data_IF_090387485448
#
_entry.id   IF_090387485448
#
_cell.length_a   1.000
_cell.length_b   1.000
_cell.length_c   1.000
_cell.angle_alpha   90.00
_cell.angle_beta   90.00
_cell.angle_gamma   90.00
#
_symmetry.space_group_name_H-M   'P 1'
#
loop_
_entity.id
_entity.type
_entity.pdbx_description
1 polymer ?
#
# COMPACT_ATOMS: atom_id res chain seq x y z
N UNK A 1 49.29 -12.52 -60.61
CA UNK A 1 48.67 -12.53 -59.63
C UNK A 1 47.39 -13.02 -59.91
N UNK A 2 46.64 -13.85 -59.52
CA UNK A 2 46.21 -15.17 -59.73
C UNK A 2 44.36 -14.72 -58.83
N UNK A 3 43.25 -14.73 -59.47
CA UNK A 3 42.10 -14.31 -59.33
C UNK A 3 41.63 -15.50 -57.97
N UNK A 4 42.28 -16.59 -57.99
CA UNK A 4 41.96 -17.20 -57.01
C UNK A 4 41.78 -16.95 -55.52
N UNK A 5 42.46 -15.93 -55.07
CA UNK A 5 43.09 -15.08 -53.75
C UNK A 5 41.86 -14.04 -53.14
N UNK A 6 40.64 -13.38 -54.26
CA UNK A 6 39.97 -12.30 -54.38
C UNK A 6 38.66 -12.87 -54.02
N UNK A 7 38.20 -14.34 -53.88
CA UNK A 7 36.95 -15.26 -54.04
C UNK A 7 36.84 -15.81 -52.18
N UNK A 8 37.84 -15.84 -51.54
CA UNK A 8 37.66 -15.85 -50.03
C UNK A 8 37.40 -15.33 -49.32
N UNK A 9 38.06 -14.33 -49.55
CA UNK A 9 37.52 -12.74 -48.29
C UNK A 9 36.11 -12.40 -48.59
N UNK A 10 35.59 -12.76 -49.25
CA UNK A 10 33.81 -12.36 -49.51
C UNK A 10 32.95 -12.90 -48.83
N UNK A 11 33.63 -14.34 -49.01
CA UNK A 11 32.75 -15.39 -48.48
C UNK A 11 32.49 -15.94 -46.73
N UNK A 12 33.48 -15.12 -46.22
CA UNK A 12 33.52 -15.08 -45.02
C UNK A 12 32.74 -13.64 -44.43
N UNK A 13 32.71 -12.50 -45.28
CA UNK A 13 32.13 -11.26 -44.53
C UNK A 13 30.42 -11.23 -44.72
N UNK A 14 30.04 -12.48 -45.62
CA UNK A 14 28.49 -12.90 -45.93
C UNK A 14 27.89 -13.58 -44.17
N UNK A 15 29.03 -14.62 -44.17
CA UNK A 15 28.63 -15.47 -42.88
C UNK A 15 28.57 -14.69 -41.57
N UNK A 16 29.40 -13.77 -41.13
CA UNK A 16 29.01 -12.77 -40.45
C UNK A 16 27.87 -11.44 -40.50
N UNK A 17 27.22 -11.34 -41.63
CA UNK A 17 25.96 -10.80 -41.24
C UNK A 17 24.61 -11.14 -41.44
N UNK A 18 24.55 -12.52 -41.34
CA UNK A 18 23.51 -13.54 -41.10
C UNK A 18 22.61 -13.85 -39.97
N UNK A 19 23.51 -13.51 -38.79
CA UNK A 19 23.43 -13.38 -37.57
C UNK A 19 23.00 -12.30 -37.01
N UNK A 20 22.82 -11.29 -37.30
CA UNK A 20 22.48 -10.22 -36.23
C UNK A 20 20.68 -9.68 -36.76
N UNK A 21 20.17 -10.40 -37.74
CA UNK A 21 18.50 -10.05 -37.90
C UNK A 21 17.35 -11.24 -37.83
N UNK A 22 17.95 -12.15 -36.58
CA UNK A 22 17.41 -12.79 -35.56
C UNK A 22 16.70 -12.21 -34.46
N UNK A 23 15.20 -11.38 -35.05
CA UNK A 23 14.30 -11.83 -34.09
C UNK A 23 14.91 -11.11 -32.00
N UNK A 24 15.06 -9.71 -32.73
CA UNK A 24 14.51 -9.11 -31.29
C UNK A 24 13.60 -8.70 -30.81
N UNK A 25 12.73 -9.19 -31.28
CA UNK A 25 11.27 -9.33 -31.26
C UNK A 25 10.67 -9.84 -29.80
N UNK A 26 12.02 -10.78 -29.10
CA UNK A 26 11.51 -11.47 -27.73
C UNK A 26 11.68 -10.35 -26.21
N UNK A 27 11.82 -9.44 -26.81
CA UNK A 27 12.41 -8.44 -25.36
C UNK A 27 11.52 -7.28 -25.08
N UNK A 28 10.03 -7.28 -26.06
CA UNK A 28 8.82 -6.45 -25.64
C UNK A 28 7.98 -7.70 -25.05
N UNK A 29 8.56 -8.53 -23.78
CA UNK A 29 7.33 -9.02 -23.27
C UNK A 29 6.97 -7.65 -22.71
N UNK A 30 5.61 -7.24 -22.99
CA UNK A 30 5.23 -5.51 -22.06
C UNK A 30 4.94 -6.50 -20.29
N UNK A 31 5.70 -5.73 -19.62
CA UNK A 31 5.59 -6.26 -18.49
C UNK A 31 4.25 -6.46 -18.10
N UNK A 32 4.27 -7.70 -17.42
CA UNK A 32 2.35 -8.34 -17.31
C UNK A 32 2.00 -7.30 -16.50
N UNK A 33 1.66 -6.16 -16.32
CA UNK A 33 1.10 -5.06 -15.80
C UNK A 33 -0.04 -6.19 -15.20
N UNK A 34 -0.20 -6.70 -13.81
CA UNK A 34 -0.27 -7.33 -13.34
C UNK A 34 -1.90 -7.26 -13.26
N UNK A 35 -3.02 -7.76 -14.35
CA UNK A 35 -4.01 -7.86 -14.59
C UNK A 35 -5.07 -7.42 -13.05
N UNK A 36 -4.81 -7.93 -12.33
CA UNK A 36 -4.75 -7.72 -11.08
C UNK A 36 -5.38 -6.25 -10.30
N UNK A 37 -4.94 -5.50 -11.02
CA UNK A 37 -4.57 -3.97 -10.62
C UNK A 37 -5.21 -3.28 -11.44
N UNK A 38 -6.20 -3.59 -12.67
CA UNK A 38 -6.95 -2.71 -13.27
C UNK A 38 -8.06 -2.62 -11.96
N UNK A 39 -8.11 -1.78 -11.44
CA UNK A 39 -9.22 -1.87 -10.29
C UNK A 39 -10.13 -2.45 -10.19
N UNK A 40 -10.17 -3.61 -9.35
CA UNK A 40 -10.94 -4.12 -9.13
C UNK A 40 -12.47 -3.23 -8.14
N UNK A 41 -13.46 -3.31 -8.73
CA UNK A 41 -13.94 -2.22 -8.28
C UNK A 41 -14.52 -2.25 -6.94
N UNK A 42 -13.85 -1.84 -6.00
CA UNK A 42 -14.67 -1.23 -4.67
C UNK A 42 -15.84 -0.63 -4.54
N UNK A 43 -16.54 -1.25 -4.13
CA UNK A 43 -17.74 -1.12 -2.84
C UNK A 43 -17.78 -0.10 -1.55
N UNK A 44 -19.01 0.79 -1.70
CA UNK A 44 -19.64 0.82 -0.56
C UNK A 44 -20.16 -0.60 0.05
N UNK A 45 -20.15 -0.63 1.42
CA UNK A 45 -20.50 -1.82 2.12
C UNK A 45 -22.16 -1.68 2.33
N UNK A 46 -22.79 -2.67 2.54
CA UNK A 46 -24.06 -2.84 2.54
C UNK A 46 -24.65 -1.99 3.99
N UNK A 47 -25.77 -0.94 3.65
CA UNK A 47 -26.18 -0.10 4.46
C UNK A 47 -26.22 -0.40 6.34
N UNK A 48 -26.65 -1.97 6.30
CA UNK A 48 -27.34 -2.36 7.53
C UNK A 48 -25.77 -3.22 7.65
N UNK A 49 -24.08 -2.94 7.68
CA UNK A 49 -23.26 -3.23 8.07
C UNK A 49 -23.28 -2.69 9.56
N UNK A 50 -23.03 -3.32 10.36
CA UNK A 50 -23.01 -3.30 11.91
C UNK A 50 -21.70 -3.33 12.43
N UNK A 51 -21.54 -3.05 13.95
CA UNK A 51 -19.99 -2.87 14.22
C UNK A 51 -19.18 -3.94 14.21
N UNK A 52 -20.54 -5.15 14.59
CA UNK A 52 -20.08 -6.40 14.81
C UNK A 52 -19.12 -7.21 13.57
N UNK A 53 -19.66 -6.68 12.33
CA UNK A 53 -19.06 -7.08 11.07
C UNK A 53 -17.61 -6.86 11.07
N UNK A 54 -17.08 -5.91 11.71
CA UNK A 54 -16.04 -5.49 11.76
C UNK A 54 -14.93 -5.92 12.95
N UNK A 55 -15.51 -6.58 14.14
CA UNK A 55 -15.21 -7.50 15.06
C UNK A 55 -14.21 -8.96 14.20
N UNK A 56 -12.91 -8.95 14.75
CA UNK A 56 -12.18 -9.39 14.11
C UNK A 56 -10.52 -9.29 14.05
N UNK A 57 -9.67 -9.79 13.20
CA UNK A 57 -7.83 -9.60 12.94
C UNK A 57 -7.91 -9.29 11.66
N UNK A 58 -7.85 -8.00 11.66
CA UNK A 58 -7.53 -7.41 10.14
C UNK A 58 -5.63 -7.32 9.72
N UNK A 59 -4.91 -7.91 8.50
CA UNK A 59 -3.92 -7.77 8.59
C UNK A 59 -3.54 -7.24 6.89
N UNK A 60 -2.22 -6.62 7.30
CA UNK A 60 -1.69 -6.06 5.44
C UNK A 60 -0.62 -6.34 6.01
N UNK A 61 0.55 -6.87 4.50
CA UNK A 61 1.60 -6.91 3.84
C UNK A 61 2.51 -5.58 3.08
N UNK A 62 3.07 -5.06 3.88
CA UNK A 62 3.88 -4.44 3.34
C UNK A 62 5.10 -4.62 2.33
N UNK A 63 4.98 -5.43 1.61
CA UNK A 63 6.60 -6.37 1.26
C UNK A 63 6.41 -7.46 2.08
N UNK A 64 7.89 -7.12 3.30
CA UNK A 64 7.49 -8.39 4.09
C UNK A 64 7.36 -7.95 5.72
N UNK A 65 7.14 -6.35 5.68
CA UNK A 65 6.24 -5.94 7.03
C UNK A 65 5.25 -6.36 6.76
N UNK A 66 4.52 -6.41 8.37
CA UNK A 66 3.42 -7.12 8.70
C UNK A 66 2.75 -5.94 9.36
N UNK A 67 1.70 -5.60 9.53
CA UNK A 67 0.28 -4.45 9.85
C UNK A 67 -0.46 -5.29 10.24
N UNK A 68 -0.65 -5.57 11.46
CA UNK A 68 -2.00 -6.18 12.43
C UNK A 68 -2.98 -5.83 13.24
N UNK A 69 -4.31 -5.38 12.98
CA UNK A 69 -4.82 -5.06 14.20
C UNK A 69 -6.10 -6.01 14.34
N UNK A 70 -6.70 -6.26 15.71
CA UNK A 70 -7.42 -7.10 16.28
C UNK A 70 -8.38 -5.61 17.07
N UNK A 71 -9.41 -5.76 16.18
CA UNK A 71 -11.50 -4.72 16.92
C UNK A 71 -11.91 -6.11 17.67
N UNK A 72 -12.29 -5.66 18.81
CA UNK A 72 -12.74 -6.51 19.61
C UNK A 72 -14.24 -5.70 19.97
N UNK A 73 -15.38 -6.67 20.31
CA UNK A 73 -16.66 -6.23 20.45
C UNK A 73 -16.83 -5.20 21.65
N UNK A 74 -16.25 -5.09 22.21
CA UNK A 74 -16.00 -3.76 24.01
C UNK A 74 -15.69 -2.92 23.02
N UNK A 75 -15.58 -1.99 21.58
CA UNK A 75 -14.88 -1.13 21.12
C UNK A 75 -13.63 -0.67 21.47
N UNK A 76 -13.21 -1.60 21.70
CA UNK A 76 -11.25 -1.56 22.19
C UNK A 76 -10.43 -2.36 20.89
N UNK A 77 -9.40 -1.82 20.57
CA UNK A 77 -8.56 -2.43 19.06
C UNK A 77 -7.13 -2.34 19.83
N UNK A 78 -6.06 -3.18 19.05
CA UNK A 78 -4.66 -3.11 19.20
C UNK A 78 -4.33 -3.09 17.55
N UNK A 79 -3.24 -2.43 17.28
CA UNK A 79 -2.16 -2.80 16.10
C UNK A 79 -1.41 -2.61 16.67
N UNK A 80 -0.63 -3.80 15.92
CA UNK A 80 0.93 -4.78 15.96
C UNK A 80 1.15 -4.55 14.34
N UNK A 81 2.98 -3.55 14.48
CA UNK A 81 3.83 -3.73 13.06
C UNK A 81 5.14 -4.27 13.40
N UNK A 82 5.01 -5.10 12.24
CA UNK A 82 6.83 -6.04 12.85
C UNK A 82 7.38 -5.26 11.39
N UNK A 83 8.25 -4.89 11.07
CA UNK A 83 8.98 -4.33 10.23
C UNK A 83 10.84 -5.87 10.43
N UNK A 84 10.56 -6.44 8.93
CA UNK A 84 11.54 -7.61 9.30
C UNK A 84 12.92 -7.17 8.59
N UNK A 85 13.50 -6.03 7.53
CA UNK A 85 13.68 -5.34 7.02
C UNK A 85 14.95 -4.53 8.25
N UNK A 86 14.59 -4.12 9.45
CA UNK A 86 14.94 -3.32 10.45
C UNK A 86 14.81 -4.25 11.26
N UNK A 87 15.77 -4.43 11.91
CA UNK A 87 16.46 -5.32 12.83
C UNK A 87 16.09 -5.01 14.10
N UNK A 88 14.98 -5.86 14.61
CA UNK A 88 13.88 -5.62 16.21
C UNK A 88 12.62 -5.08 15.95
N UNK A 89 12.67 -4.17 14.43
CA UNK A 89 11.58 -3.12 14.89
C UNK A 89 9.57 -3.41 15.10
N UNK A 90 9.36 -4.09 15.91
CA UNK A 90 7.89 -3.87 16.23
C UNK A 90 7.00 -2.49 17.03
N UNK A 91 6.22 -2.03 16.69
CA UNK A 91 5.45 -1.21 16.99
C UNK A 91 4.19 -2.08 17.81
N UNK A 92 3.57 -1.79 18.98
CA UNK A 92 2.44 -2.19 19.34
C UNK A 92 1.22 -0.73 20.27
N UNK A 93 0.27 -0.63 19.85
CA UNK A 93 -0.37 -0.21 20.73
C UNK A 93 -1.25 -0.28 21.65
N UNK A 94 -1.00 0.11 23.07
CA UNK A 94 -2.00 0.04 23.78
C UNK A 94 -3.44 -0.60 23.73
N UNK A 95 -4.32 -1.49 24.03
CA UNK A 95 -5.89 -1.69 24.13
C UNK A 95 -6.30 0.08 23.69
N UNK A 96 -6.97 0.61 22.43
CA UNK A 96 -7.31 1.91 22.36
C UNK A 96 -8.47 1.75 22.58
N UNK A 97 -9.28 2.86 21.83
CA UNK A 97 -10.64 3.07 21.25
C UNK A 97 -11.02 3.25 20.12
N UNK A 98 -11.72 1.98 18.97
CA UNK A 98 -12.12 2.41 17.24
C UNK A 98 -13.63 2.64 17.72
N UNK A 99 -13.87 3.07 16.70
CA UNK A 99 -15.49 3.93 16.52
C UNK A 99 -15.80 3.63 14.58
N UNK A 100 -16.83 3.86 14.38
CA UNK A 100 -17.51 4.44 12.63
C UNK A 100 -18.05 5.52 12.60
N UNK A 101 -17.90 6.05 11.25
CA UNK A 101 -18.43 7.40 11.20
C UNK A 101 -18.99 6.56 9.63
N UNK A 102 -20.74 7.50 9.60
CA UNK A 102 -21.59 6.52 8.79
C UNK A 102 -21.78 8.29 8.01
N UNK A 103 -21.66 8.07 6.53
CA UNK A 103 -22.11 9.10 5.87
C UNK A 103 -23.56 9.05 5.18
N UNK A 104 -24.37 10.39 5.05
CA UNK A 104 -25.81 9.98 4.32
C UNK A 104 -25.36 9.84 2.92
N UNK A 105 -24.48 9.28 1.97
CA UNK A 105 -24.16 9.02 0.58
C UNK A 105 -23.88 7.03 0.85
N UNK A 106 -24.14 6.48 2.21
CA UNK A 106 -23.28 5.22 2.62
C UNK A 106 -22.09 5.01 2.81
N UNK A 107 -20.74 5.96 2.66
CA UNK A 107 -20.01 5.45 3.06
C UNK A 107 -19.71 5.26 4.79
N UNK A 108 -18.72 4.58 5.02
CA UNK A 108 -18.23 4.36 6.11
C UNK A 108 -16.76 4.49 6.18
N UNK A 109 -16.26 4.82 7.21
CA UNK A 109 -15.01 5.64 7.94
C UNK A 109 -14.77 4.47 9.03
N UNK A 110 -13.46 3.38 9.30
CA UNK A 110 -13.05 3.01 10.62
C UNK A 110 -11.73 4.25 11.27
N UNK A 111 -12.38 4.72 12.33
CA UNK A 111 -11.66 5.32 13.20
C UNK A 111 -10.65 4.71 14.28
N UNK A 112 -9.64 4.65 14.43
CA UNK A 112 -8.37 3.62 15.39
C UNK A 112 -7.50 4.61 15.64
N UNK A 113 -8.07 4.67 17.11
CA UNK A 113 -6.92 6.44 18.22
C UNK A 113 -6.01 5.55 18.49
N UNK A 114 -5.02 6.57 18.21
CA UNK A 114 -3.19 6.57 18.70
C UNK A 114 -2.90 5.15 17.29
N UNK A 115 -3.51 4.81 16.66
CA UNK A 115 -3.29 3.62 15.55
C UNK A 115 -2.05 4.53 14.67
N UNK A 116 -1.08 3.95 13.87
CA UNK A 116 -0.10 4.80 12.90
C UNK A 116 -0.48 3.84 11.69
N UNK A 117 0.23 5.12 10.33
CA UNK A 117 0.42 4.53 9.16
C UNK A 117 1.69 4.13 8.82
N UNK A 118 1.66 2.81 8.50
CA UNK A 118 2.80 2.14 8.09
C UNK A 118 3.57 1.87 6.82
N UNK A 119 2.38 1.82 5.60
CA UNK A 119 2.34 1.45 4.37
C UNK A 119 3.54 2.07 4.01
N UNK A 120 3.89 3.23 3.87
CA UNK A 120 4.66 3.92 3.31
C UNK A 120 5.99 3.94 4.51
N UNK A 121 6.35 2.83 5.84
CA UNK A 121 7.09 2.55 6.78
C UNK A 121 7.25 3.02 7.90
N UNK A 122 8.40 3.14 8.05
CA UNK A 122 8.80 3.79 9.89
C UNK A 122 8.60 4.70 9.71
N UNK A 123 9.82 5.50 8.80
CA UNK A 123 9.79 7.10 9.21
C UNK A 123 8.59 7.66 8.84
N UNK A 124 7.05 7.37 8.42
CA UNK A 124 6.58 8.10 8.12
C UNK A 124 4.96 7.65 9.74
N UNK A 125 4.92 6.57 9.88
CA UNK A 125 4.27 5.60 10.96
C UNK A 125 4.83 6.67 12.48
N UNK A 126 6.01 6.99 12.82
CA UNK A 126 6.46 7.34 13.90
C UNK A 126 6.53 8.70 13.48
N UNK A 127 5.63 9.83 12.46
CA UNK A 127 5.23 10.75 12.05
C UNK A 127 4.02 11.11 12.90
N UNK A 128 3.34 9.90 13.11
CA UNK A 128 2.10 9.87 13.80
C UNK A 128 0.62 10.79 13.06
N UNK A 129 0.96 11.22 11.77
CA UNK A 129 -0.11 12.15 11.18
C UNK A 129 0.68 13.47 11.21
N UNK A 130 1.48 13.84 11.67
CA UNK A 130 2.69 15.23 11.44
C UNK A 130 3.44 15.28 10.15
N UNK A 131 3.44 16.34 9.30
CA UNK A 131 4.65 16.28 8.22
C UNK A 131 5.97 16.45 9.49
N UNK A 132 7.46 16.01 7.33
CA UNK A 132 8.60 16.54 8.11
C UNK A 132 8.93 17.59 8.56
N UNK A 133 9.55 17.69 9.92
CA UNK A 133 10.36 16.59 10.87
C UNK A 133 9.28 16.80 11.41
N UNK A 134 9.14 15.58 12.01
CA UNK A 134 8.17 15.13 12.90
C UNK A 134 8.21 15.24 14.33
N UNK A 135 7.22 15.58 15.25
CA UNK A 135 7.19 15.83 16.58
C UNK A 135 8.65 15.28 17.52
N UNK A 136 9.35 16.32 18.45
CA UNK A 136 10.20 16.15 19.14
C UNK A 136 10.58 14.22 19.75
N UNK A 137 11.36 13.18 19.53
CA UNK A 137 11.36 12.35 20.66
C UNK A 137 11.86 11.12 19.76
N UNK A 138 11.78 10.71 18.68
CA UNK A 138 12.72 10.20 17.58
C UNK A 138 14.16 10.17 17.48
N UNK A 139 14.54 8.76 17.56
CA UNK A 139 15.72 8.60 17.14
C UNK A 139 16.05 9.28 15.59
N UNK A 140 15.41 10.16 14.93
CA UNK A 140 15.77 10.40 13.75
C UNK A 140 15.23 12.12 13.43
N UNK A 141 15.15 12.60 14.55
CA UNK A 141 14.58 13.83 14.27
C UNK A 141 15.64 15.25 14.95
N UNK A 142 16.19 15.43 13.98
CA UNK A 142 17.50 16.36 14.16
C UNK A 142 17.04 18.05 13.57
N UNK A 143 15.61 17.88 13.15
CA UNK A 143 15.00 19.34 12.63
C UNK A 143 14.04 20.02 14.19
N UNK A 144 14.18 21.38 13.52
CA UNK A 144 12.97 21.57 14.61
C UNK A 144 11.80 21.43 14.22
N UNK A 145 10.68 20.46 14.76
CA UNK A 145 9.58 20.00 14.73
C UNK A 145 8.10 20.39 14.08
N UNK A 146 8.36 20.21 13.05
CA UNK A 146 7.19 20.14 12.04
C UNK A 146 5.42 19.97 12.56
N UNK A 147 4.94 20.66 13.47
CA UNK A 147 3.82 21.08 14.30
C UNK A 147 2.64 20.76 13.26
N UNK A 148 2.49 20.77 12.43
CA UNK A 148 1.56 20.62 11.35
C UNK A 148 1.12 19.38 10.64
N UNK A 149 -0.52 19.39 11.01
CA UNK A 149 -0.79 17.67 10.66
C UNK A 149 -0.55 17.67 8.76
N UNK A 150 -0.57 16.55 8.65
CA UNK A 150 -0.17 15.73 7.47
C UNK A 150 -1.95 15.11 6.67
N UNK A 151 -2.27 15.89 5.88
CA UNK A 151 -3.34 16.02 4.51
C UNK A 151 -3.54 14.71 3.92
N UNK A 152 -4.21 13.74 4.14
CA UNK A 152 -4.67 12.31 3.87
C UNK A 152 -5.34 12.38 2.83
N UNK A 153 -5.65 11.73 1.53
CA UNK A 153 -6.54 11.88 0.59
C UNK A 153 -6.98 10.92 0.51
N UNK A 154 -8.46 10.74 0.81
CA UNK A 154 -9.29 9.22 0.68
C UNK A 154 -9.67 8.99 -0.83
N UNK A 155 -8.83 8.12 -1.42
CA UNK A 155 -9.20 7.46 -2.69
C UNK A 155 -10.33 7.66 -3.45
N UNK A 156 -11.15 7.40 -2.44
CA UNK A 156 -12.77 7.38 -3.40
C UNK A 156 -13.44 8.62 -3.92
N UNK A 157 -12.97 9.46 -2.56
CA UNK A 157 -13.75 10.85 -2.60
C UNK A 157 -13.23 12.05 -2.98
N UNK A 158 -11.98 11.67 -2.92
CA UNK A 158 -11.05 12.82 -3.08
C UNK A 158 -11.04 14.29 -1.53
N UNK A 159 -11.88 13.45 -0.82
CA UNK A 159 -11.58 14.17 0.70
C UNK A 159 -10.25 14.46 1.25
N UNK A 160 -9.89 15.31 1.33
CA UNK A 160 -8.85 15.44 2.59
C UNK A 160 -8.69 15.47 4.16
N UNK A 161 -7.91 14.63 4.97
CA UNK A 161 -8.11 14.33 6.21
C UNK A 161 -7.07 14.40 6.94
N UNK A 162 -7.24 14.93 8.42
CA UNK A 162 -6.06 15.09 8.83
C UNK A 162 -5.84 13.68 10.06
N UNK A 163 -4.83 13.12 9.85
CA UNK A 163 -4.86 11.43 10.91
C UNK A 163 -4.15 11.82 12.14
N UNK A 164 -3.99 12.59 12.78
CA UNK A 164 -2.81 12.91 13.69
C UNK A 164 -3.50 12.14 15.00
N UNK A 165 -2.47 11.62 15.43
CA UNK A 165 -2.58 10.08 16.14
C UNK A 165 -4.03 9.73 16.25
N UNK A 166 -4.17 9.09 14.85
CA UNK A 166 -5.00 8.10 14.37
C UNK A 166 -4.91 7.54 13.17
N UNK A 167 -5.66 6.22 13.15
CA UNK A 167 -5.97 6.02 11.76
C UNK A 167 -7.17 5.69 10.95
N UNK A 168 -7.80 6.45 10.26
CA UNK A 168 -8.62 6.35 9.83
C UNK A 168 -8.59 5.50 8.28
N UNK A 169 -9.30 4.70 8.28
CA UNK A 169 -9.86 3.46 7.27
C UNK A 169 -11.49 3.77 6.43
N UNK A 170 -11.16 3.51 4.82
CA UNK A 170 -12.52 3.40 4.28
C UNK A 170 -12.91 1.83 4.23
N UNK A 171 -14.02 1.89 5.02
CA UNK A 171 -14.49 0.34 4.44
C UNK A 171 -15.18 0.14 3.11
N UNK A 172 -14.39 -1.29 2.47
CA UNK A 172 -15.12 -1.34 1.43
C UNK A 172 -15.25 -2.79 1.09
N UNK A 173 -16.34 -3.29 0.01
CA UNK A 173 -16.18 -4.66 -0.31
C UNK A 173 -15.77 -4.69 -1.72
N UNK A 174 -14.97 -5.78 -2.00
CA UNK A 174 -14.62 -6.06 -3.23
C UNK A 174 -15.75 -6.67 -4.19
N UNK A 175 -14.95 -7.55 -5.12
CA UNK A 175 -16.34 -7.95 -6.52
C UNK A 175 -16.31 -9.50 -5.87
N UNK A 176 -16.01 -10.13 -5.03
CA UNK A 176 -15.93 -11.47 -4.44
C UNK A 176 -17.41 -11.28 -3.12
N UNK A 177 -17.57 -10.01 -2.67
CA UNK A 177 -18.42 -9.20 -1.36
C UNK A 177 -17.57 -9.39 -0.21
N UNK A 178 -16.39 -9.67 -0.27
CA UNK A 178 -15.16 -9.56 0.96
C UNK A 178 -15.27 -8.26 1.67
N UNK A 179 -15.36 -7.85 3.06
CA UNK A 179 -14.77 -6.98 3.11
C UNK A 179 -13.42 -6.66 3.48
N UNK A 180 -13.16 -5.59 3.05
CA UNK A 180 -11.88 -4.85 3.29
C UNK A 180 -11.83 -3.14 3.91
N UNK A 181 -10.65 -2.41 4.56
CA UNK A 181 -10.01 -1.63 5.11
C UNK A 181 -9.20 -0.86 4.76
N UNK A 182 -9.45 0.01 3.41
CA UNK A 182 -8.62 0.69 2.51
C UNK A 182 -7.99 1.82 3.20
N UNK A 183 -7.02 2.05 2.78
CA UNK A 183 -5.74 3.19 3.30
C UNK A 183 -6.05 4.81 2.45
N UNK A 184 -6.35 5.59 3.49
CA UNK A 184 -6.17 6.59 2.61
C UNK A 184 -4.86 6.91 1.96
N UNK A 185 -4.58 7.80 1.59
CA UNK A 185 -3.37 8.30 0.35
C UNK A 185 -2.42 9.36 1.13
N UNK A 186 -1.14 9.77 1.38
CA UNK A 186 -0.95 10.63 1.93
C UNK A 186 -0.30 11.70 0.36
N UNK A 187 -0.70 11.21 -0.69
CA UNK A 187 -0.34 11.76 -2.24
C UNK A 187 -1.43 11.73 -2.95
N UNK A 188 -1.53 12.86 -3.77
CA UNK A 188 -2.22 12.95 -4.70
C UNK A 188 -2.18 12.29 -6.16
N UNK A 189 -0.57 12.23 -6.18
CA UNK A 189 0.46 11.74 -6.97
C UNK A 189 0.63 10.78 -7.44
N UNK A 190 0.52 9.86 -6.28
CA UNK A 190 0.02 8.00 -6.47
C UNK A 190 -1.34 7.52 -7.35
N UNK A 191 -1.07 8.37 -8.32
CA UNK A 191 -2.12 7.12 -8.82
C UNK A 191 -1.71 6.05 -8.73
N UNK A 192 -3.09 4.82 -8.89
CA UNK A 192 -2.90 3.73 -8.39
C UNK A 192 -2.45 2.87 -9.46
N UNK A 193 -1.10 3.15 -9.56
CA UNK A 193 -0.69 2.54 -11.06
C UNK A 193 0.35 1.08 -10.60
N UNK A 194 -0.61 0.31 -11.01
CA UNK A 194 -0.07 -0.67 -11.49
C UNK A 194 0.79 -1.61 -10.67
N UNK A 195 1.53 -1.61 -9.01
CA UNK A 195 2.25 -2.49 -8.45
C UNK A 195 1.55 -2.37 -6.94
N UNK A 196 0.87 -1.52 -6.84
CA UNK A 196 0.85 -1.15 -5.15
C UNK A 196 -0.82 -1.86 -4.65
N UNK A 197 -1.74 -2.34 -5.63
CA UNK A 197 -3.47 -2.40 -4.92
C UNK A 197 -3.36 -3.08 -3.56
N UNK A 198 -2.62 -4.31 -3.76
CA UNK A 198 -2.73 -5.42 -2.87
C UNK A 198 -1.74 -5.05 -1.33
N UNK A 199 -1.40 -4.42 -1.62
CA UNK A 199 -1.06 -3.29 -0.17
C UNK A 199 -1.33 -2.35 0.19
N UNK A 200 -2.71 -1.79 0.02
CA UNK A 200 -3.64 -1.12 0.22
C UNK A 200 -4.95 -1.11 0.97
N UNK A 201 -5.38 -2.54 1.58
CA UNK A 201 -6.12 -2.89 2.16
C UNK A 201 -5.94 -3.60 3.11
N UNK A 202 -6.42 -3.38 4.52
CA UNK A 202 -6.24 -5.08 5.23
C UNK A 202 -7.52 -6.01 5.32
N UNK A 203 -6.88 -7.26 4.94
CA UNK A 203 -8.14 -8.60 4.92
C UNK A 203 -8.05 -8.78 6.47
N UNK A 204 -9.24 -9.49 6.51
CA UNK A 204 -9.66 -10.22 7.79
C UNK A 204 -9.09 -11.65 7.34
N UNK A 205 -8.28 -12.23 8.83
CA UNK A 205 -7.96 -13.20 9.26
C UNK A 205 -8.14 -13.93 10.00
N UNK A 206 -8.21 -15.59 9.67
CA UNK A 206 -8.55 -16.22 10.64
C UNK A 206 -7.69 -15.54 12.09
N UNK A 207 -8.17 -15.59 13.13
CA UNK A 207 -7.26 -14.98 14.49
C UNK A 207 -6.41 -16.04 15.12
N UNK A 208 -5.20 -15.92 15.44
CA UNK A 208 -4.62 -16.62 16.18
C UNK A 208 -4.73 -17.35 17.37
#
# INVERSE_FOLDING_TARGET
MSIRRQATVILLAVALLGSALGCQCLWMIPWTTDPLCAEAPFWPPASDLEESDLVGTWESRYGRSVDTFVLREDGTFKQTYEDVYATDYVYETPWNRWQIERFPDGRIRLHLQGARYYIDGISIGELDGYTYPGPKGGPDSSGEPGGVPWLFIDPFTRDDLEMVRELVLTVRVDSSGELLLHHMSYTSDEGFSLSGCQRRHFRRVEGP
#
